data_IF_407490177538
#
_entry.id   IF_407490177538
#
_cell.length_a   1.000
_cell.length_b   1.000
_cell.length_c   1.000
_cell.angle_alpha   90.00
_cell.angle_beta   90.00
_cell.angle_gamma   90.00
#
_symmetry.space_group_name_H-M   'P 1'
#
loop_
_entity.id
_entity.type
_entity.pdbx_description
1 polymer ?
#
# COMPACT_ATOMS: atom_id res chain seq x y z
N UNK A 1 -8.33 9.41 13.12
CA UNK A 1 -9.18 10.91 12.69
C UNK A 1 -9.61 10.83 11.40
N UNK A 2 -8.89 11.53 11.02
CA UNK A 2 -8.51 12.26 9.17
C UNK A 2 -8.89 10.89 8.19
N UNK A 3 -8.25 9.91 8.79
CA UNK A 3 -8.54 8.78 7.72
C UNK A 3 -9.73 7.64 8.07
N UNK A 4 -10.26 7.87 8.91
CA UNK A 4 -11.43 7.34 9.26
C UNK A 4 -12.45 8.44 8.82
N UNK A 5 -12.69 9.86 8.85
CA UNK A 5 -13.55 10.40 8.52
C UNK A 5 -13.32 10.04 7.03
N UNK A 6 -12.46 9.91 6.19
CA UNK A 6 -12.21 9.64 4.86
C UNK A 6 -13.13 8.06 4.79
N UNK A 7 -12.82 7.32 5.61
CA UNK A 7 -13.35 6.21 5.55
C UNK A 7 -15.04 6.72 5.40
N UNK A 8 -15.65 6.94 6.28
CA UNK A 8 -17.05 7.86 6.92
C UNK A 8 -16.92 8.04 5.58
N UNK A 9 -16.84 9.13 4.66
CA UNK A 9 -17.44 9.64 3.84
C UNK A 9 -17.64 8.81 2.40
N UNK A 10 -15.96 8.08 2.57
CA UNK A 10 -16.91 6.57 0.69
C UNK A 10 -17.92 6.01 1.30
N UNK A 11 -18.10 5.77 2.62
CA UNK A 11 -19.75 4.38 2.86
C UNK A 11 -20.56 5.19 2.57
N UNK A 12 -20.69 6.57 2.83
CA UNK A 12 -21.89 7.81 2.69
C UNK A 12 -22.10 8.03 1.40
N UNK A 13 -20.97 8.35 0.46
CA UNK A 13 -20.86 8.65 -0.50
C UNK A 13 -21.24 7.40 -1.90
N UNK A 14 -20.57 6.05 -1.33
CA UNK A 14 -20.97 5.43 -2.34
C UNK A 14 -22.64 4.13 -1.62
N UNK A 15 -23.20 4.79 -0.88
CA UNK A 15 -24.46 4.42 -0.16
C UNK A 15 -24.03 2.87 0.31
N UNK A 16 -22.74 2.57 0.88
CA UNK A 16 -22.41 1.11 1.15
C UNK A 16 -23.07 0.73 2.31
N UNK A 17 -24.17 0.03 2.64
CA UNK A 17 -24.63 -0.37 3.82
C UNK A 17 -24.00 -1.69 4.36
N UNK A 18 -23.45 -2.70 3.41
CA UNK A 18 -22.76 -4.01 3.83
C UNK A 18 -21.92 -3.27 5.16
N UNK A 19 -21.66 -5.15 5.72
CA UNK A 19 -20.39 -5.24 6.44
C UNK A 19 -19.21 -5.04 6.04
N UNK A 20 -18.03 -4.48 6.92
CA UNK A 20 -16.55 -4.38 6.49
C UNK A 20 -15.83 -5.18 6.61
N UNK A 21 -15.47 -5.77 5.94
CA UNK A 21 -14.71 -7.11 6.52
C UNK A 21 -13.02 -7.16 7.27
N UNK A 22 -12.66 -5.33 6.42
CA UNK A 22 -11.30 -4.92 6.81
C UNK A 22 -11.15 -3.97 6.25
N UNK A 23 -10.36 -3.09 6.95
CA UNK A 23 -9.56 -1.95 6.43
C UNK A 23 -8.18 -2.13 6.21
N UNK A 24 -7.51 -2.25 5.16
CA UNK A 24 -6.14 -1.54 4.63
C UNK A 24 -5.63 -0.47 4.50
N UNK A 25 -4.76 0.11 5.75
CA UNK A 25 -4.15 1.78 4.89
C UNK A 25 -2.86 1.82 5.35
N UNK A 26 -2.42 1.83 4.60
CA UNK A 26 -0.84 2.83 4.07
C UNK A 26 -0.67 3.48 5.30
N UNK A 27 -1.14 4.40 5.69
CA UNK A 27 -1.27 5.71 6.20
C UNK A 27 0.20 6.53 5.89
N UNK A 28 0.25 7.41 6.09
CA UNK A 28 1.28 8.43 5.58
C UNK A 28 2.62 8.48 6.04
N UNK A 29 3.60 8.52 4.87
CA UNK A 29 4.72 8.16 4.94
C UNK A 29 5.54 9.24 5.60
N UNK A 30 6.55 9.20 6.34
CA UNK A 30 7.30 10.43 7.04
C UNK A 30 8.71 10.12 6.84
N UNK A 31 8.97 8.54 6.97
CA UNK A 31 10.31 8.41 6.84
C UNK A 31 10.65 6.92 5.59
N UNK A 32 11.24 7.19 4.80
CA UNK A 32 11.45 5.77 4.17
C UNK A 32 12.97 5.94 3.43
N UNK A 33 13.82 4.50 4.53
CA UNK A 33 15.68 4.50 4.37
C UNK A 33 15.66 3.42 3.86
N UNK A 34 15.53 2.67 2.72
CA UNK A 34 15.13 1.26 2.69
C UNK A 34 17.01 0.75 2.28
N UNK A 35 17.78 1.46 2.01
CA UNK A 35 19.26 2.17 1.96
C UNK A 35 19.59 2.94 2.59
N UNK A 36 20.00 2.38 3.80
CA UNK A 36 20.96 2.68 5.14
C UNK A 36 22.28 2.73 5.00
N UNK A 37 23.25 3.62 5.24
CA UNK A 37 24.69 3.86 5.52
C UNK A 37 24.68 4.27 6.84
N UNK A 38 25.82 3.45 7.90
CA UNK A 38 26.12 3.49 8.98
C UNK A 38 26.65 5.10 9.28
N UNK A 39 25.83 5.90 9.81
CA UNK A 39 25.30 5.09 11.40
C UNK A 39 23.93 4.99 11.41
N UNK A 40 23.36 5.67 10.37
CA UNK A 40 22.04 4.75 10.06
C UNK A 40 21.33 3.81 10.09
N UNK A 41 20.28 3.29 10.46
CA UNK A 41 19.58 1.82 10.28
C UNK A 41 18.62 2.09 9.46
N UNK A 42 18.39 0.93 8.30
CA UNK A 42 17.47 0.54 7.34
C UNK A 42 16.02 0.78 8.25
N UNK A 43 15.13 1.65 7.73
CA UNK A 43 13.95 2.12 8.05
C UNK A 43 12.95 2.70 7.66
N UNK A 44 11.27 2.64 8.00
CA UNK A 44 10.23 3.47 7.33
C UNK A 44 9.53 3.46 8.50
N UNK A 45 8.62 5.00 8.54
CA UNK A 45 7.71 5.08 9.37
C UNK A 45 6.36 5.67 8.41
N UNK A 46 5.42 4.98 8.69
CA UNK A 46 3.98 5.72 8.32
C UNK A 46 3.35 5.84 9.54
N UNK A 47 2.78 7.00 9.30
CA UNK A 47 1.88 7.85 10.44
C UNK A 47 0.46 6.98 10.53
N UNK A 48 -0.51 7.40 11.19
CA UNK A 48 -1.82 6.99 10.91
C UNK A 48 -2.44 5.71 11.80
N UNK A 49 -2.98 6.08 13.23
CA UNK A 49 -2.95 5.21 14.01
C UNK A 49 -4.23 4.20 13.72
N UNK A 50 -4.21 3.13 14.16
CA UNK A 50 -5.20 1.96 13.40
C UNK A 50 -6.00 2.05 14.08
N UNK A 51 -6.07 1.75 15.16
CA UNK A 51 -7.08 1.92 16.34
C UNK A 51 -7.91 2.86 16.33
N UNK A 52 -8.57 4.06 15.93
CA UNK A 52 -9.33 4.96 15.46
C UNK A 52 -9.91 4.12 14.70
N UNK A 53 -9.30 3.69 13.17
CA UNK A 53 -10.37 3.12 12.02
C UNK A 53 -10.73 1.69 12.17
N UNK A 54 -10.27 0.60 14.02
CA UNK A 54 -10.76 -0.26 14.21
C UNK A 54 -12.16 -0.06 15.08
N UNK A 55 -11.81 1.00 16.02
CA UNK A 55 -12.56 1.87 16.60
C UNK A 55 -13.68 2.12 16.14
N UNK A 56 -13.87 3.37 15.26
CA UNK A 56 -14.61 3.79 14.63
C UNK A 56 -15.70 2.87 13.62
N UNK A 57 -15.19 1.86 12.72
CA UNK A 57 -15.65 1.04 11.96
C UNK A 57 -16.23 -0.54 12.43
N UNK A 58 -15.63 -0.60 13.93
CA UNK A 58 -15.86 -1.94 14.61
C UNK A 58 -15.50 -3.16 13.33
N UNK A 59 -14.52 -3.39 12.94
CA UNK A 59 -13.62 -4.03 11.80
C UNK A 59 -12.45 -4.18 11.77
N UNK A 60 -11.68 -5.08 11.40
CA UNK A 60 -9.81 -5.45 11.59
C UNK A 60 -9.14 -4.57 10.44
N UNK A 61 -8.10 -4.06 11.10
CA UNK A 61 -7.09 -3.54 10.62
C UNK A 61 -6.29 -3.69 9.80
N UNK A 62 -5.75 -3.79 8.64
CA UNK A 62 -4.43 -4.01 8.21
C UNK A 62 -3.47 -2.92 8.08
N UNK A 63 -2.43 -2.84 8.45
CA UNK A 63 -1.69 -1.42 8.54
C UNK A 63 -0.11 -2.18 8.54
N UNK A 64 0.67 -0.85 8.07
CA UNK A 64 2.71 -1.06 8.22
C UNK A 64 3.18 -1.95 7.58
N UNK A 65 2.74 -1.85 6.34
CA UNK A 65 2.89 -3.08 4.73
C UNK A 65 4.46 -2.70 4.18
N UNK A 66 5.04 -1.78 4.74
CA UNK A 66 6.73 -1.09 4.29
C UNK A 66 7.20 -2.22 5.47
N UNK A 67 6.61 -1.86 6.47
CA UNK A 67 7.58 -2.51 7.41
C UNK A 67 8.30 -3.93 7.12
N UNK A 68 7.13 -4.55 6.78
CA UNK A 68 6.98 -6.12 6.81
C UNK A 68 7.78 -6.29 5.52
N UNK A 69 7.88 -5.55 4.67
CA UNK A 69 8.59 -5.97 3.51
C UNK A 69 9.87 -5.81 3.48
N UNK A 70 10.56 -4.57 3.93
CA UNK A 70 11.72 -4.23 5.39
C UNK A 70 12.33 -5.27 6.12
N UNK A 71 11.26 -5.68 7.00
CA UNK A 71 11.56 -7.16 7.82
C UNK A 71 12.07 -8.24 6.97
N UNK A 72 11.15 -8.52 5.74
CA UNK A 72 11.18 -9.49 4.98
C UNK A 72 12.63 -9.55 4.07
N UNK A 73 13.27 -8.46 3.94
CA UNK A 73 14.49 -8.11 3.15
C UNK A 73 14.38 -7.21 2.10
N UNK A 74 12.98 -6.97 1.47
CA UNK A 74 12.48 -6.35 0.51
C UNK A 74 12.34 -4.62 0.63
N UNK A 75 12.86 -3.57 -0.45
CA UNK A 75 12.88 -1.70 0.02
C UNK A 75 11.62 -1.54 1.15
N UNK A 76 10.67 -2.24 0.95
CA UNK A 76 9.39 -1.84 1.34
C UNK A 76 9.01 -0.45 0.31
N UNK A 77 8.82 -0.69 -0.67
CA UNK A 77 8.89 -0.29 -1.80
C UNK A 77 9.36 -0.55 -3.21
N UNK A 78 8.55 -0.40 -4.06
CA UNK A 78 7.06 -0.26 -4.50
C UNK A 78 6.70 -1.50 -3.87
N UNK A 79 5.48 -1.68 -3.64
CA UNK A 79 4.57 -3.15 -3.28
C UNK A 79 3.54 -2.84 -4.35
N UNK A 80 3.03 -2.32 -4.85
CA UNK A 80 2.11 -1.97 -6.34
C UNK A 80 2.44 -3.38 -7.26
N UNK A 81 4.41 -3.91 -7.66
CA UNK A 81 4.40 -4.65 -8.65
C UNK A 81 3.54 -6.16 -8.69
N UNK A 82 3.52 -6.29 -7.31
CA UNK A 82 2.51 -7.73 -7.37
C UNK A 82 1.05 -8.00 -8.04
N UNK A 83 0.36 -6.76 -7.71
CA UNK A 83 -1.09 -6.70 -7.66
C UNK A 83 -1.21 -6.38 -9.33
N UNK A 84 0.11 -5.57 -10.11
CA UNK A 84 -0.36 -4.74 -11.38
C UNK A 84 0.10 -6.37 -12.28
N UNK A 85 1.33 -6.98 -11.85
CA UNK A 85 0.88 -8.37 -12.25
C UNK A 85 -0.11 -9.01 -12.39
N UNK A 86 -1.03 -9.65 -11.26
CA UNK A 86 -2.29 -10.06 -10.63
C UNK A 86 -3.39 -9.90 -12.17
N UNK A 87 -3.23 -8.12 -12.14
CA UNK A 87 -4.05 -8.05 -13.03
C UNK A 87 -4.50 -7.38 -13.99
N UNK A 88 -2.86 -7.18 -14.30
CA UNK A 88 -2.29 -6.31 -16.12
C UNK A 88 -1.45 -7.41 -16.70
N UNK A 89 -0.94 -8.95 -16.06
CA UNK A 89 -0.17 -9.58 -16.99
C UNK A 89 -0.90 -9.66 -18.58
N UNK A 90 0.42 -10.10 -19.36
CA UNK A 90 -0.81 -10.48 -20.87
C UNK A 90 -0.20 -11.70 -21.52
N UNK A 91 -0.53 -12.93 -21.89
CA UNK A 91 -0.26 -13.73 -22.48
C UNK A 91 1.07 -13.11 -23.97
N UNK A 92 1.21 -11.95 -24.61
CA UNK A 92 1.91 -11.62 -26.13
C UNK A 92 2.79 -10.24 -26.08
N UNK A 93 2.07 -9.77 -24.94
CA UNK A 93 2.64 -8.43 -24.71
C UNK A 93 3.06 -7.97 -23.29
N UNK A 94 4.33 -7.31 -23.71
CA UNK A 94 5.14 -6.48 -22.33
C UNK A 94 4.33 -5.52 -21.87
N UNK A 95 4.17 -5.31 -20.81
CA UNK A 95 3.11 -3.94 -19.86
C UNK A 95 4.02 -3.17 -19.40
N UNK A 96 4.11 -2.19 -19.21
CA UNK A 96 4.86 -1.06 -18.71
C UNK A 96 3.58 -0.15 -17.48
N UNK A 97 3.43 -0.29 -16.44
CA UNK A 97 2.45 0.47 -15.73
C UNK A 97 3.46 1.48 -14.95
N UNK A 98 3.36 2.74 -15.49
CA UNK A 98 3.90 3.84 -14.95
C UNK A 98 3.20 4.56 -13.74
N UNK A 99 3.51 4.48 -12.72
CA UNK A 99 2.37 5.52 -11.82
C UNK A 99 3.84 6.89 -11.38
N UNK A 100 2.79 7.79 -12.00
CA UNK A 100 3.14 9.32 -12.02
C UNK A 100 2.70 9.85 -10.35
N UNK A 101 3.33 10.16 -9.14
CA UNK A 101 2.99 10.74 -7.99
C UNK A 101 4.29 11.66 -7.70
N UNK A 102 4.12 11.81 -6.27
CA UNK A 102 5.37 12.54 -5.89
C UNK A 102 7.02 11.94 -6.29
N UNK A 103 6.89 10.62 -6.42
CA UNK A 103 8.24 9.93 -6.99
C UNK A 103 7.41 8.48 -7.90
N UNK A 104 8.01 8.97 -8.57
CA UNK A 104 7.79 7.85 -10.05
C UNK A 104 8.26 6.81 -10.13
N UNK A 105 7.29 5.68 -10.48
CA UNK A 105 8.08 4.64 -10.64
C UNK A 105 7.60 3.66 -11.58
N UNK A 106 7.67 2.89 -12.44
CA UNK A 106 7.36 1.81 -13.13
C UNK A 106 7.35 0.09 -12.87
N UNK A 107 6.30 -0.83 -13.24
CA UNK A 107 6.34 -1.90 -13.34
C UNK A 107 6.57 -2.45 -14.61
N UNK A 108 7.59 -3.53 -14.60
CA UNK A 108 7.86 -3.76 -16.11
C UNK A 108 6.97 -5.10 -15.82
N UNK A 109 5.69 -5.89 -16.87
CA UNK A 109 5.51 -7.15 -16.63
C UNK A 109 5.63 -7.38 -18.06
N UNK A 110 6.57 -8.66 -18.44
CA UNK A 110 7.03 -9.67 -19.66
C UNK A 110 5.94 -10.48 -19.97
N UNK A 111 5.16 -10.68 -21.35
CA UNK A 111 4.29 -11.61 -21.49
C UNK A 111 4.93 -13.08 -20.64
N UNK A 112 3.71 -13.57 -20.79
CA UNK A 112 3.66 -15.09 -19.49
C UNK A 112 3.73 -16.38 -20.75
N UNK A 113 3.71 -16.18 -21.97
CA UNK A 113 4.34 -17.40 -23.17
C UNK A 113 5.35 -17.07 -23.77
N UNK A 114 6.05 -17.66 -23.04
CA UNK A 114 7.60 -17.79 -24.21
C UNK A 114 7.75 -18.84 -25.18
#
# INVERSE_FOLDING_TARGET
MIRSNAVTKLLDETQYKGAIDFIASHGQTIHHLPNAKAPHVRSTLQIGDPSYLAYDHNTDVVFNFRMMDMVAGGDGAPLVPYTEFVLYRDANKTRLLQNIGGIGNVTVIPPTLN
#
